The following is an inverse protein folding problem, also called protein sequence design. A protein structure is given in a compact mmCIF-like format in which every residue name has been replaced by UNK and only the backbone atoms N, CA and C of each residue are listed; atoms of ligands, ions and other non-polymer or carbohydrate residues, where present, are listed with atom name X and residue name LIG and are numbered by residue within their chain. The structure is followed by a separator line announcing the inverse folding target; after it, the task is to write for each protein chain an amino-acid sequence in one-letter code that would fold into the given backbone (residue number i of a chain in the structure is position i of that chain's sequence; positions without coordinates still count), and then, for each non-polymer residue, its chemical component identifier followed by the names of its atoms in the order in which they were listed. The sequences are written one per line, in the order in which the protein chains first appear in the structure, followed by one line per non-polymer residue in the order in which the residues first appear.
data_IF_954133041918
#
_entry.id   IF_954133041918
#
_cell.length_a   1.000
_cell.length_b   1.000
_cell.length_c   1.000
_cell.angle_alpha   90.00
_cell.angle_beta   90.00
_cell.angle_gamma   90.00
#
_symmetry.space_group_name_H-M   'P 1'
#
loop_
_entity.id
_entity.type
_entity.pdbx_description
1 polymer ?
#
# COMPACT_ATOMS: atom_id res chain seq x y z
N UNK A 1 3.05 -2.91 11.53
CA UNK A 1 4.34 -3.36 12.94
C UNK A 1 3.48 -3.76 14.08
N UNK A 2 3.97 -4.58 14.64
CA UNK A 2 3.33 -4.92 15.92
C UNK A 2 4.21 -4.98 17.23
N UNK A 3 3.87 -4.26 18.34
CA UNK A 3 4.85 -3.88 19.52
C UNK A 3 4.23 -4.59 20.66
N UNK A 4 4.80 -5.08 21.30
CA UNK A 4 4.35 -6.37 22.74
C UNK A 4 4.17 -5.49 23.83
N UNK A 5 5.83 -4.40 23.62
CA UNK A 5 5.58 -3.21 24.67
C UNK A 5 4.10 -2.56 25.08
N UNK A 6 4.09 -1.92 23.86
CA UNK A 6 3.16 -0.80 24.39
C UNK A 6 1.94 -1.34 23.69
N UNK A 7 2.04 -2.84 23.07
CA UNK A 7 0.35 -2.98 22.27
C UNK A 7 0.04 -2.62 21.68
N UNK A 8 0.67 -1.68 20.81
CA UNK A 8 0.53 -1.11 19.73
C UNK A 8 1.01 -1.40 17.76
N UNK A 9 -0.20 -1.18 17.11
CA UNK A 9 0.52 -1.37 15.96
C UNK A 9 -0.10 -0.10 15.00
N UNK A 10 0.50 -0.18 13.42
CA UNK A 10 -0.02 0.20 12.48
C UNK A 10 -1.21 -0.14 12.51
N UNK A 11 -2.44 0.71 12.42
CA UNK A 11 -3.92 0.75 11.95
C UNK A 11 -3.92 0.82 10.59
N UNK A 12 -3.45 2.07 10.04
CA UNK A 12 -3.98 2.30 8.59
C UNK A 12 -2.45 2.86 8.06
N UNK A 13 -2.25 2.65 6.58
CA UNK A 13 -1.33 2.96 5.75
C UNK A 13 -2.10 4.13 4.75
N UNK A 14 -1.14 4.91 4.94
CA UNK A 14 -1.62 5.80 3.37
C UNK A 14 -0.42 5.96 2.00
N UNK A 15 -0.32 6.15 1.04
CA UNK A 15 0.35 6.22 -0.17
C UNK A 15 -0.73 7.37 -1.03
N UNK A 16 0.38 8.36 -0.89
CA UNK A 16 -0.21 9.28 -2.32
C UNK A 16 0.67 9.39 -3.13
N UNK A 17 0.57 9.29 -4.51
CA UNK A 17 0.96 9.62 -5.43
C UNK A 17 1.57 11.24 -5.87
N UNK A 18 2.56 10.82 -6.01
CA UNK A 18 3.38 12.25 -6.25
C UNK A 18 4.22 12.41 -7.47
N UNK A 19 3.77 11.01 -8.54
CA UNK A 19 4.81 10.98 -9.82
C UNK A 19 3.57 11.46 -10.89
N UNK A 20 3.52 11.63 -12.13
CA UNK A 20 2.81 11.30 -13.14
C UNK A 20 2.85 9.77 -13.72
N UNK A 21 1.68 9.74 -14.14
CA UNK A 21 1.84 7.81 -14.58
C UNK A 21 3.03 7.83 -15.96
N UNK A 22 3.04 8.87 -16.72
CA UNK A 22 4.14 8.85 -17.52
C UNK A 22 5.27 8.80 -17.45
N UNK A 23 5.67 9.04 -16.09
CA UNK A 23 6.88 9.08 -15.34
C UNK A 23 7.67 7.99 -15.52
N UNK A 24 7.28 6.65 -14.98
CA UNK A 24 7.73 5.81 -14.59
C UNK A 24 6.68 4.52 -15.45
N UNK A 25 7.47 3.44 -15.23
CA UNK A 25 6.60 1.87 -15.87
C UNK A 25 7.15 0.99 -14.61
N UNK A 26 6.30 -0.15 -14.39
CA UNK A 26 6.39 -0.73 -13.45
C UNK A 26 5.47 0.21 -11.83
N UNK A 27 5.93 -0.17 -10.65
CA UNK A 27 5.76 0.20 -9.56
C UNK A 27 4.18 0.81 -9.24
N UNK A 28 3.63 -1.15 -10.06
CA UNK A 28 1.69 -1.47 -9.48
C UNK A 28 1.94 -1.29 -8.13
N UNK A 29 0.88 -1.28 -7.51
CA UNK A 29 0.45 -1.34 -6.36
C UNK A 29 -0.68 -2.56 -6.47
N UNK A 30 -0.30 -3.69 -5.68
CA UNK A 30 -1.30 -4.92 -6.00
C UNK A 30 -1.28 -5.39 -4.38
N UNK A 31 -2.97 -5.72 -3.84
CA UNK A 31 -3.47 -5.74 -3.37
C UNK A 31 -3.99 -7.57 -3.19
N UNK A 32 -3.78 -8.25 -2.28
CA UNK A 32 -3.99 -9.84 -2.01
C UNK A 32 -5.74 -9.82 -1.94
N UNK A 33 -6.28 -10.57 -2.24
CA UNK A 33 -7.95 -11.10 -2.57
C UNK A 33 -8.28 -12.17 -2.42
N UNK A 34 -8.72 -12.60 -1.41
CA UNK A 34 -9.52 -14.08 -1.83
C UNK A 34 -10.76 -13.85 -2.02
N UNK A 35 -11.29 -14.75 -3.74
CA UNK A 35 -12.46 -15.10 -3.64
C UNK A 35 -12.32 -16.55 -4.54
N UNK A 36 -13.83 -16.85 -3.70
CA UNK A 36 -14.37 -18.70 -4.23
C UNK A 36 -12.72 -19.26 -3.63
N UNK A 37 -12.27 -19.53 -2.63
CA UNK A 37 -10.92 -19.84 -1.94
C UNK A 37 -9.73 -19.72 -2.96
N UNK A 38 -9.96 -19.06 -3.95
CA UNK A 38 -8.64 -18.75 -4.10
C UNK A 38 -8.04 -17.01 -3.79
N UNK A 39 -6.65 -17.08 -3.90
CA UNK A 39 -6.34 -15.75 -3.33
C UNK A 39 -5.83 -15.10 -5.00
N UNK A 40 -6.24 -13.83 -5.00
CA UNK A 40 -6.07 -12.90 -6.24
C UNK A 40 -4.76 -11.79 -5.69
N UNK A 41 -4.13 -11.05 -6.92
CA UNK A 41 -3.93 -10.16 -6.65
C UNK A 41 -4.30 -8.77 -7.39
N UNK A 42 -4.92 -8.10 -7.17
CA UNK A 42 -5.61 -6.74 -7.85
C UNK A 42 -4.68 -5.72 -7.71
N UNK A 43 -4.79 -5.17 -8.97
CA UNK A 43 -3.66 -4.17 -9.41
C UNK A 43 -4.21 -2.81 -9.09
N UNK A 44 -3.86 -1.60 -8.30
CA UNK A 44 -3.69 -0.26 -8.64
C UNK A 44 -2.89 0.52 -8.83
N UNK A 45 -3.54 1.41 -9.64
CA UNK A 45 -2.53 2.39 -10.34
C UNK A 45 -2.70 3.48 -10.01
N UNK A 46 -1.45 4.29 -9.41
CA UNK A 46 -2.76 5.82 -8.75
C UNK A 46 -2.12 6.80 -10.05
N UNK A 47 -2.50 8.02 -9.93
CA UNK A 47 -2.25 9.11 -10.82
C UNK A 47 -1.57 9.71 -9.77
N UNK A 48 -1.11 11.61 -10.26
CA UNK A 48 -0.59 12.10 -9.26
C UNK A 48 -1.73 13.08 -8.44
N UNK A 49 -1.21 13.34 -7.28
CA UNK A 49 -2.61 13.93 -6.52
C UNK A 49 -3.26 12.53 -5.74
N UNK A 50 -3.65 11.25 -6.10
CA UNK A 50 -4.12 10.10 -5.73
C UNK A 50 -3.78 9.59 -4.81
N UNK A 51 -4.60 9.31 -3.64
CA UNK A 51 -4.31 8.71 -2.21
C UNK A 51 -5.00 7.35 -2.41
N UNK A 52 -4.22 5.51 -1.71
CA UNK A 52 -4.92 4.87 -1.46
C UNK A 52 -4.64 4.76 0.19
N UNK A 53 -5.78 4.41 1.06
CA UNK A 53 -5.95 4.06 2.50
C UNK A 53 -6.18 2.77 2.15
N UNK A 54 -5.43 2.50 3.31
CA UNK A 54 -5.68 0.70 3.81
C UNK A 54 -5.25 -0.01 5.15
N UNK A 55 -6.12 -0.79 5.41
CA UNK A 55 -5.74 -1.60 6.98
C UNK A 55 -4.19 -2.15 6.89
N UNK A 56 -2.86 -1.73 7.46
CA UNK A 56 -2.01 -1.82 7.38
C UNK A 56 -1.51 -3.50 7.38
N UNK A 57 -2.45 -4.27 7.80
CA UNK A 57 -2.52 -5.59 8.12
C UNK A 57 -2.92 -6.34 6.80
N UNK A 58 -3.27 -5.45 5.68
CA UNK A 58 -3.88 -6.03 4.52
C UNK A 58 -2.41 -6.24 3.45
N UNK A 59 -2.48 -7.61 3.26
CA UNK A 59 -1.50 -8.07 2.12
C UNK A 59 -1.14 -7.59 1.01
N UNK A 60 0.10 -6.88 0.66
CA UNK A 60 0.49 -5.87 -0.56
C UNK A 60 1.82 -5.82 -0.96
N UNK A 61 2.11 -5.66 -2.04
CA UNK A 61 3.37 -5.64 -2.48
C UNK A 61 3.11 -4.04 -3.58
N UNK A 62 4.16 -4.51 -3.93
CA UNK A 62 4.92 -3.05 -4.89
C UNK A 62 5.53 -3.94 -6.06
N UNK A 63 5.03 -3.96 -7.43
CA UNK A 63 6.13 -4.62 -8.24
C UNK A 63 7.76 -3.30 -8.51
N UNK A 64 8.41 -3.83 -9.32
CA UNK A 64 9.87 -3.32 -9.15
C UNK A 64 9.20 -1.66 -9.95
N UNK A 65 9.90 -0.83 -10.21
CA UNK A 65 9.87 0.14 -11.18
C UNK A 65 10.82 -0.34 -12.23
N UNK A 66 10.41 -0.51 -13.68
CA UNK A 66 11.34 -0.85 -14.53
C UNK A 66 11.66 0.66 -15.56
N UNK A 67 11.03 1.54 -15.58
CA UNK A 67 11.73 2.94 -16.15
C UNK A 67 11.23 3.85 -15.39
N UNK A 68 11.87 5.28 -15.05
CA UNK A 68 11.49 6.75 -14.73
C UNK A 68 11.41 6.60 -13.17
N UNK A 69 11.02 7.37 -12.38
CA UNK A 69 11.26 7.20 -11.18
C UNK A 69 9.47 7.65 -10.77
N UNK A 70 9.34 6.89 -9.21
CA UNK A 70 8.03 6.88 -9.15
C UNK A 70 8.36 7.54 -7.75
N UNK A 71 7.78 8.37 -7.15
CA UNK A 71 7.61 9.06 -6.08
C UNK A 71 6.45 9.67 -5.06
N UNK A 72 7.04 9.07 -4.06
CA UNK A 72 5.14 8.90 -3.36
C UNK A 72 5.14 9.16 -2.01
N UNK A 73 4.51 10.05 -0.98
CA UNK A 73 4.14 10.11 -0.15
C UNK A 73 3.63 8.68 0.79
N UNK A 74 4.38 8.31 1.76
CA UNK A 74 3.69 7.29 2.47
C UNK A 74 3.78 7.69 4.26
N UNK A 75 2.54 6.92 4.52
CA UNK A 75 2.20 7.89 6.47
C UNK A 75 1.69 6.68 7.08
N UNK A 76 1.28 6.68 8.07
CA UNK A 76 0.50 5.29 8.60
C UNK A 76 -0.23 5.96 9.88
N UNK A 77 -0.65 5.22 10.72
CA UNK A 77 -1.64 5.91 12.11
C UNK A 77 -1.06 4.76 12.48
N UNK A 78 -0.96 4.92 14.22
CA UNK A 78 -0.62 3.81 15.41
C UNK A 78 -2.02 3.41 16.05
N UNK A 79 -2.39 2.50 16.83
CA UNK A 79 -3.30 2.25 17.45
C UNK A 79 -3.36 0.89 18.45
N UNK A 80 -4.59 1.03 19.38
CA UNK A 80 -4.24 -0.28 20.18
C UNK A 80 -4.58 -1.50 19.43
N UNK A 81 -4.15 -2.56 19.57
CA UNK A 81 -3.91 -3.85 18.76
C UNK A 81 -5.20 -4.54 18.57
N UNK A 82 -6.01 -4.75 17.30
CA UNK A 82 -6.77 -4.87 17.04
C UNK A 82 -7.56 -6.22 17.54
N UNK A 83 -8.58 -6.18 18.01
CA UNK A 83 -9.15 -7.30 18.86
C UNK A 83 -10.14 -7.99 18.41
#
# INVERSE_FOLDING_TARGET
MWSEETRECRKLSMTLMLSKRDDYEGGSFEFQRFENGESHFQEINLDIGEMIVFPSILQHRIKPVTRGERKVLVAWTWGPMFK
#
